data_IF_653320463065
#
_entry.id   IF_653320463065
#
_cell.length_a   1.000
_cell.length_b   1.000
_cell.length_c   1.000
_cell.angle_alpha   90.00
_cell.angle_beta   90.00
_cell.angle_gamma   90.00
#
_symmetry.space_group_name_H-M   'P 1'
#
loop_
_entity.id
_entity.type
_entity.pdbx_description
1 polymer ?
#
# COMPACT_ATOMS: atom_id res chain seq x y z
N UNK A 1 20.82 -8.37 -1.55
CA UNK A 1 19.28 -8.64 -1.26
C UNK A 1 18.88 -8.09 -2.43
N UNK A 2 17.44 -9.02 -2.98
CA UNK A 2 16.97 -8.51 -4.36
C UNK A 2 16.59 -7.49 -4.42
N UNK A 3 16.11 -6.00 -5.15
CA UNK A 3 15.77 -5.03 -5.06
C UNK A 3 13.86 -5.69 -5.82
N UNK A 4 13.63 -5.29 -5.00
CA UNK A 4 12.02 -5.67 -4.79
C UNK A 4 11.16 -4.76 -5.94
N UNK A 5 10.88 -5.30 -7.11
CA UNK A 5 10.42 -4.94 -8.35
C UNK A 5 8.96 -4.77 -7.67
N UNK A 6 8.38 -3.25 -7.65
CA UNK A 6 6.60 -3.37 -7.45
C UNK A 6 6.31 -3.28 -8.37
N UNK A 7 5.05 -3.83 -9.01
CA UNK A 7 4.04 -3.71 -10.15
C UNK A 7 2.69 -2.46 -9.62
N UNK A 8 2.49 -2.08 -10.36
CA UNK A 8 0.81 -1.56 -10.60
C UNK A 8 -0.10 -2.31 -9.81
N UNK A 9 -0.91 -1.98 -8.52
CA UNK A 9 -1.95 -2.82 -8.09
C UNK A 9 -1.28 -3.74 -7.06
N UNK A 10 0.13 -3.57 -7.13
CA UNK A 10 0.48 -4.24 -5.47
C UNK A 10 0.18 -3.47 -4.36
N UNK A 11 -0.37 -4.18 -3.41
CA UNK A 11 -0.76 -3.58 -2.37
C UNK A 11 0.47 -3.58 -0.89
N UNK A 12 0.44 -2.68 -0.67
CA UNK A 12 2.12 -2.20 0.29
C UNK A 12 1.31 -1.55 1.12
N UNK A 13 2.32 -1.54 2.10
CA UNK A 13 2.72 -0.75 3.63
C UNK A 13 3.66 0.30 3.15
N UNK A 14 3.06 1.51 3.28
CA UNK A 14 3.88 2.32 3.32
C UNK A 14 4.44 3.60 3.88
N UNK A 15 6.23 3.34 4.64
CA UNK A 15 6.41 3.98 5.50
C UNK A 15 6.87 5.79 5.21
N UNK A 16 6.09 6.93 5.67
CA UNK A 16 6.44 7.63 5.34
C UNK A 16 7.08 9.06 6.94
N UNK A 17 8.09 9.90 6.62
CA UNK A 17 8.65 10.36 7.81
C UNK A 17 7.39 10.93 8.48
N UNK A 18 7.26 10.80 9.77
CA UNK A 18 6.61 11.33 10.99
C UNK A 18 5.08 10.23 11.02
N UNK A 19 4.72 9.40 10.42
CA UNK A 19 3.65 8.55 10.27
C UNK A 19 3.57 7.26 10.46
N UNK A 20 2.77 6.64 11.07
CA UNK A 20 3.16 5.08 10.81
C UNK A 20 2.70 4.28 9.17
N UNK A 21 3.42 3.54 9.13
CA UNK A 21 3.02 2.16 8.64
C UNK A 21 1.74 2.53 7.32
N UNK A 22 1.66 3.20 6.40
CA UNK A 22 0.36 3.33 6.41
C UNK A 22 -0.20 2.46 5.28
N UNK A 23 -1.37 1.93 4.47
CA UNK A 23 -2.03 0.82 3.94
C UNK A 23 -2.01 1.98 2.06
N UNK A 24 -1.54 1.05 1.63
CA UNK A 24 -1.40 1.78 -0.19
C UNK A 24 -1.33 1.10 -1.44
N UNK A 25 -1.48 1.41 -2.18
CA UNK A 25 -1.40 0.26 -3.41
C UNK A 25 -0.19 1.42 -4.69
N UNK A 26 0.68 0.38 -4.86
CA UNK A 26 1.42 0.75 -6.07
C UNK A 26 0.54 1.57 -7.05
N UNK A 27 1.08 2.62 -7.66
CA UNK A 27 0.22 3.32 -8.67
C UNK A 27 0.91 3.67 -10.26
N UNK A 28 0.72 3.74 -11.23
CA UNK A 28 1.23 4.46 -12.40
C UNK A 28 1.49 5.53 -12.26
N UNK A 29 2.92 5.87 -11.96
CA UNK A 29 3.67 7.32 -12.48
C UNK A 29 3.00 8.49 -13.52
N UNK A 30 2.57 7.57 -14.15
CA UNK A 30 2.33 8.12 -16.12
C UNK A 30 0.81 8.78 -15.71
N UNK A 31 0.08 8.00 -15.00
CA UNK A 31 -1.49 8.83 -14.02
C UNK A 31 -1.09 9.73 -13.38
N UNK A 32 -0.31 10.41 -13.01
CA UNK A 32 0.05 11.75 -12.12
C UNK A 32 0.94 12.36 -13.07
N UNK A 33 1.04 12.54 -14.48
CA UNK A 33 1.98 13.11 -15.28
C UNK A 33 3.87 13.10 -15.11
N UNK A 34 3.91 11.58 -14.32
CA UNK A 34 5.59 11.79 -13.94
C UNK A 34 5.82 10.37 -14.86
N UNK A 35 7.51 10.30 -14.64
CA UNK A 35 8.07 9.41 -15.73
C UNK A 35 8.12 7.84 -14.63
N UNK A 36 8.43 7.46 -15.66
CA UNK A 36 8.30 5.68 -15.40
C UNK A 36 9.85 5.18 -15.19
N UNK A 37 10.94 6.27 -15.40
CA UNK A 37 11.89 5.79 -15.25
C UNK A 37 12.62 6.48 -13.80
N UNK A 38 11.47 6.66 -13.03
CA UNK A 38 12.11 7.13 -11.39
C UNK A 38 12.30 5.73 -10.90
N UNK A 39 13.57 5.97 -9.95
CA UNK A 39 14.14 5.15 -9.26
C UNK A 39 12.93 4.98 -8.10
N UNK A 40 12.11 5.88 -7.51
CA UNK A 40 11.56 6.04 -6.82
C UNK A 40 9.83 5.45 -7.25
N UNK A 41 9.25 5.01 -6.52
CA UNK A 41 7.84 3.73 -6.63
C UNK A 41 6.63 4.58 -6.38
N UNK A 42 6.12 5.09 -7.31
CA UNK A 42 4.50 5.65 -6.96
C UNK A 42 3.59 4.85 -5.99
N UNK A 43 2.76 5.15 -4.89
CA UNK A 43 1.92 5.14 -4.32
C UNK A 43 0.92 5.55 -4.16
N UNK A 44 -0.16 5.19 -3.89
CA UNK A 44 -1.53 6.16 -3.60
C UNK A 44 -2.10 5.11 -2.30
N UNK A 45 -2.01 6.08 -1.36
CA UNK A 45 -2.34 6.26 -0.13
C UNK A 45 -4.26 5.37 0.05
N UNK A 46 -4.47 4.40 0.72
CA UNK A 46 -5.76 4.78 1.32
C UNK A 46 -6.36 5.17 2.28
N UNK A 47 -7.70 5.94 2.48
CA UNK A 47 -8.42 6.79 3.30
C UNK A 47 -8.42 7.89 2.83
N UNK A 48 -7.51 8.43 2.20
CA UNK A 48 -7.62 9.95 1.60
C UNK A 48 -7.04 10.08 0.19
N UNK A 49 -6.75 8.69 -0.54
CA UNK A 49 -6.04 9.05 -2.00
C UNK A 49 -5.25 10.18 -2.22
N UNK A 50 -4.38 10.72 -1.20
CA UNK A 50 -3.35 11.22 -1.58
C UNK A 50 -2.02 9.65 -2.61
N UNK A 51 -0.80 10.56 -2.61
CA UNK A 51 0.21 9.54 -3.63
C UNK A 51 1.74 10.62 -2.67
N UNK A 52 2.34 9.44 -2.67
CA UNK A 52 3.69 10.11 -2.27
C UNK A 52 4.66 8.75 -2.89
N UNK A 53 5.84 9.57 -3.68
CA UNK A 53 7.05 8.75 -4.12
C UNK A 53 8.16 8.34 -2.63
N UNK A 54 7.39 7.23 -2.67
CA UNK A 54 8.28 6.04 -1.98
C UNK A 54 9.89 5.54 -2.56
N UNK A 55 10.91 5.26 -2.26
CA UNK A 55 12.07 4.43 -2.29
C UNK A 55 11.78 2.82 -2.04
N UNK A 56 11.66 1.74 -2.77
CA UNK A 56 11.60 0.39 -2.82
C UNK A 56 11.73 -0.14 -1.17
N UNK A 57 12.88 0.49 -0.28
CA UNK A 57 12.96 -0.05 0.82
C UNK A 57 11.84 0.45 2.12
N UNK A 58 11.17 1.47 1.83
CA UNK A 58 10.30 2.08 2.55
C UNK A 58 9.18 1.59 2.16
N UNK A 59 8.68 0.33 1.24
CA UNK A 59 7.70 -0.27 1.09
C UNK A 59 7.75 -1.84 2.16
N UNK A 60 6.84 -2.31 1.84
CA UNK A 60 6.61 -3.63 2.81
C UNK A 60 5.20 -4.11 2.04
N UNK A 61 5.55 -4.97 1.66
CA UNK A 61 4.07 -6.16 1.13
C UNK A 61 3.05 -6.22 1.81
N UNK A 62 2.00 -6.05 1.49
CA UNK A 62 0.60 -6.53 2.48
C UNK A 62 0.08 -7.59 2.05
N UNK A 63 0.67 -8.48 3.21
CA UNK A 63 0.34 -10.26 3.28
C UNK A 63 -1.15 -10.20 4.39
N UNK A 64 -1.41 -11.63 4.45
CA UNK A 64 -1.89 -11.75 5.47
C UNK A 64 -1.53 -11.49 6.87
N UNK A 65 -0.23 -11.90 7.33
CA UNK A 65 0.44 -11.36 8.28
C UNK A 65 0.13 -10.19 8.62
N UNK A 66 0.19 -9.30 7.54
CA UNK A 66 0.33 -7.50 7.56
C UNK A 66 -0.67 -7.39 8.23
N UNK A 67 -1.46 -8.18 7.42
CA UNK A 67 -3.35 -7.57 7.90
C UNK A 67 -3.94 -8.31 9.37
N UNK A 68 -3.50 -9.42 9.67
CA UNK A 68 -3.71 -9.60 10.93
C UNK A 68 -3.24 -8.84 12.01
N UNK A 69 -2.13 -8.48 11.81
CA UNK A 69 -0.90 -6.98 12.88
C UNK A 69 -1.59 -5.74 12.75
N UNK A 70 -2.10 -5.53 11.18
CA UNK A 70 -2.72 -4.13 11.42
C UNK A 70 -4.05 -4.04 12.17
N UNK A 71 -4.50 -4.74 11.86
CA UNK A 71 -5.88 -5.20 12.49
C UNK A 71 -6.13 -5.13 14.14
N UNK A 72 -5.07 -5.63 14.77
CA UNK A 72 -4.18 -5.56 16.31
C UNK A 72 -4.43 -4.16 16.34
N UNK A 73 -3.34 -3.14 15.34
CA UNK A 73 -2.40 -2.13 15.79
C UNK A 73 -3.86 -0.68 15.28
N UNK A 74 -5.06 -1.32 15.56
CA UNK A 74 -5.98 0.08 14.82
C UNK A 74 -6.58 0.89 16.37
N UNK A 75 -6.09 0.59 17.43
CA UNK A 75 -6.31 1.50 18.89
C UNK A 75 -5.21 2.57 18.83
N UNK A 76 -5.97 3.65 18.60
CA UNK A 76 -5.22 5.23 18.82
C UNK A 76 -5.01 5.69 17.71
N UNK A 77 -5.57 5.41 16.77
CA UNK A 77 -5.16 5.86 15.08
C UNK A 77 -6.57 6.57 14.78
N UNK A 78 -6.94 7.40 14.20
CA UNK A 78 -8.02 8.37 13.35
C UNK A 78 -8.56 7.60 12.28
N UNK A 79 -9.73 8.22 12.17
CA UNK A 79 -10.49 8.04 11.37
C UNK A 79 -10.16 7.44 10.26
N UNK A 80 -9.35 8.42 9.66
CA UNK A 80 -8.61 7.94 8.37
C UNK A 80 -8.13 7.21 7.81
N UNK A 81 -6.94 6.44 9.11
CA UNK A 81 -5.98 5.20 9.20
C UNK A 81 -7.15 4.28 9.36
N UNK A 82 -8.37 3.92 9.94
CA UNK A 82 -9.29 3.41 10.14
C UNK A 82 -10.37 2.82 9.03
N UNK A 83 -10.10 3.85 7.74
CA UNK A 83 -10.85 3.87 6.38
C UNK A 83 -9.76 2.97 5.99
N UNK A 84 -8.49 3.63 5.74
CA UNK A 84 -7.41 3.28 4.90
C UNK A 84 -7.20 1.44 5.19
N UNK A 85 -7.02 0.97 6.57
CA UNK A 85 -7.35 -0.37 6.74
C UNK A 85 -7.97 -1.41 5.90
N UNK A 86 -9.78 -0.72 6.11
CA UNK A 86 -10.84 -1.45 5.67
C UNK A 86 -10.26 -1.09 4.34
N UNK A 87 -10.36 -0.76 3.46
CA UNK A 87 -9.92 -0.45 1.87
C UNK A 87 -8.59 -1.32 1.62
N UNK A 88 -7.19 -1.41 2.47
CA UNK A 88 -6.45 -2.24 1.46
C UNK A 88 -7.30 -3.82 1.64
N UNK A 89 -7.70 -4.52 3.07
CA UNK A 89 -7.88 -5.80 3.18
C UNK A 89 -9.48 -5.72 2.21
N UNK A 90 -10.00 -4.96 1.87
CA UNK A 90 -11.09 -5.14 1.43
C UNK A 90 -10.73 -5.64 -0.09
N UNK A 91 -9.60 -5.14 -0.91
CA UNK A 91 -8.62 -5.11 -2.17
C UNK A 91 -8.35 -6.29 -2.44
N UNK A 92 -7.22 -6.61 -1.02
CA UNK A 92 -6.51 -7.81 -0.37
C UNK A 92 -7.44 -9.25 -0.98
N UNK A 93 -9.07 -8.96 0.05
CA UNK A 93 -9.91 -10.54 -0.35
C UNK A 93 -9.95 -10.37 -1.66
N UNK A 94 -10.38 -9.49 -2.17
CA UNK A 94 -11.27 -9.20 -4.06
C UNK A 94 -9.74 -10.16 -4.72
N UNK A 95 -8.62 -9.87 -3.99
CA UNK A 95 -7.67 -10.25 -5.09
C UNK A 95 -7.41 -11.80 -4.97
N UNK A 96 -7.62 -12.36 -3.32
CA UNK A 96 -7.68 -13.46 -3.02
C UNK A 96 -8.61 -14.63 -3.74
N UNK A 97 -10.03 -13.94 -3.67
CA UNK A 97 -10.79 -14.48 -4.37
C UNK A 97 -10.44 -15.03 -6.17
N UNK A 98 -9.70 -14.01 -6.31
CA UNK A 98 -9.63 -13.96 -8.12
C UNK A 98 -9.09 -15.12 -8.15
N UNK A 99 -7.42 -15.25 -7.41
CA UNK A 99 -6.65 -15.95 -7.78
C UNK A 99 -7.20 -17.56 -7.31
N UNK A 100 -8.03 -18.34 -6.29
CA UNK A 100 -8.61 -19.37 -5.82
C UNK A 100 -9.90 -19.64 -6.29
N UNK A 101 -10.13 -18.67 -7.77
CA UNK A 101 -11.56 -19.37 -8.56
C UNK A 101 -11.43 -19.45 -10.13
N UNK A 102 -9.53 -19.85 -10.64
CA UNK A 102 -9.25 -20.54 -12.03
C UNK A 102 -8.82 -21.72 -12.09
#
# INVERSE_FOLDING_TARGET
>A
AGRQKWKVGDLVLAKVKGFPAWPATVSDPGKWGHSADSKKVVVCFFGGEQIAFCNPADLEEFTEEKKVTLVGKRHGKGADFSRAVKEIIRCFEKLKKQNEGS
#
